data_IF_724342219052
#
_entry.id   IF_724342219052
#
_cell.length_a   1.000
_cell.length_b   1.000
_cell.length_c   1.000
_cell.angle_alpha   90.00
_cell.angle_beta   90.00
_cell.angle_gamma   90.00
#
_symmetry.space_group_name_H-M   'P 1'
#
loop_
_entity.id
_entity.type
_entity.pdbx_description
1 polymer ?
#
# COMPACT_ATOMS: atom_id res chain seq x y z
N UNK A 1 14.92 -0.88 26.63
CA UNK A 1 14.22 -2.21 26.10
C UNK A 1 14.25 -2.41 24.83
N UNK A 2 14.56 -1.55 23.52
CA UNK A 2 14.86 -2.05 22.27
C UNK A 2 16.18 -1.04 21.76
N UNK A 3 16.70 -0.22 22.20
CA UNK A 3 17.66 0.23 21.82
C UNK A 3 17.06 1.92 20.67
N UNK A 4 17.74 2.87 20.85
CA UNK A 4 17.19 4.03 20.50
C UNK A 4 17.68 4.18 19.02
N UNK A 5 18.97 3.21 18.45
CA UNK A 5 19.32 2.55 17.63
C UNK A 5 18.48 1.88 16.53
N UNK A 6 17.12 1.24 17.33
CA UNK A 6 16.37 0.23 17.24
C UNK A 6 14.91 0.94 16.44
N UNK A 7 15.00 2.04 16.39
CA UNK A 7 14.12 3.45 16.23
C UNK A 7 13.47 3.12 14.63
N UNK A 8 12.06 2.63 14.18
CA UNK A 8 12.33 2.92 12.39
C UNK A 8 11.60 3.97 12.37
N UNK A 9 10.10 4.10 12.70
CA UNK A 9 9.41 5.40 12.41
C UNK A 9 8.88 5.50 13.70
N UNK A 10 8.08 7.31 13.59
CA UNK A 10 6.75 7.57 14.54
C UNK A 10 5.75 7.45 12.96
N UNK A 11 4.55 7.04 13.28
CA UNK A 11 3.70 6.73 11.81
C UNK A 11 2.57 8.43 12.90
N UNK A 12 2.34 9.19 11.72
CA UNK A 12 1.63 9.82 12.14
C UNK A 12 0.09 9.31 11.75
N UNK A 13 -0.92 9.26 11.84
CA UNK A 13 -2.23 8.17 11.61
C UNK A 13 -3.33 9.65 11.81
N UNK A 14 -3.67 10.06 10.73
CA UNK A 14 -4.94 11.16 10.92
C UNK A 14 -6.26 10.55 11.43
N UNK A 15 -6.86 9.87 12.16
CA UNK A 15 -7.98 9.90 12.61
C UNK A 15 -9.17 10.53 12.75
N UNK A 16 -9.16 11.43 12.88
CA UNK A 16 -10.08 12.49 12.29
C UNK A 16 -9.97 13.54 10.70
N UNK A 17 -11.12 13.66 10.05
CA UNK A 17 -11.30 14.65 9.44
C UNK A 17 -10.80 16.21 9.07
N UNK A 18 -11.62 16.55 10.80
CA UNK A 18 -11.47 18.11 11.02
C UNK A 18 -10.80 18.12 12.66
N UNK A 19 -11.30 19.08 12.91
CA UNK A 19 -10.73 19.62 14.29
C UNK A 19 -12.15 19.63 15.34
N UNK A 20 -12.07 18.99 16.36
CA UNK A 20 -13.22 19.66 17.36
C UNK A 20 -13.12 20.90 17.56
N UNK A 21 -14.15 21.32 17.79
CA UNK A 21 -14.64 22.31 18.08
C UNK A 21 -14.71 23.04 19.78
N UNK A 22 -14.93 21.70 20.58
CA UNK A 22 -15.20 21.65 21.55
C UNK A 22 -13.49 21.70 22.72
N UNK A 23 -12.60 21.49 21.49
CA UNK A 23 -11.07 21.68 22.28
C UNK A 23 -10.92 22.84 23.06
N UNK A 24 -10.08 22.68 24.06
CA UNK A 24 -9.83 23.23 24.70
C UNK A 24 -8.19 24.21 24.85
N UNK A 25 -7.60 22.97 23.78
CA UNK A 25 -6.33 23.74 23.74
C UNK A 25 -5.90 23.42 21.83
N UNK A 26 -5.43 22.33 21.74
CA UNK A 26 -4.66 21.96 20.31
C UNK A 26 -6.45 20.56 20.46
N UNK A 27 -7.19 20.65 19.06
CA UNK A 27 -7.54 19.79 18.63
C UNK A 27 -6.58 18.88 18.19
N UNK A 28 -7.16 17.50 18.82
CA UNK A 28 -6.40 16.27 18.76
C UNK A 28 -6.74 15.69 17.26
N UNK A 29 -6.31 15.20 16.07
CA UNK A 29 -7.05 14.85 14.91
C UNK A 29 -6.17 13.57 14.48
N UNK A 30 -4.52 13.31 15.40
CA UNK A 30 -4.34 12.46 15.04
C UNK A 30 -3.65 11.32 16.01
N UNK A 31 -3.00 10.32 15.48
CA UNK A 31 -2.80 9.26 16.90
C UNK A 31 -1.09 8.87 15.95
N UNK A 32 -0.20 8.17 16.60
CA UNK A 32 0.87 8.04 17.02
C UNK A 32 1.19 6.57 16.51
N UNK A 33 2.04 6.14 15.98
CA UNK A 33 1.87 4.39 16.01
C UNK A 33 3.73 4.68 15.84
N UNK A 34 4.05 4.16 16.56
CA UNK A 34 6.06 3.93 17.10
C UNK A 34 6.38 2.72 16.69
N UNK A 35 6.53 2.22 15.46
CA UNK A 35 7.38 0.95 15.21
C UNK A 35 9.01 1.39 15.47
N UNK A 36 9.68 -0.01 16.38
CA UNK A 36 10.78 -0.68 16.74
C UNK A 36 10.96 -2.28 15.99
N UNK A 37 12.18 -1.96 15.40
CA UNK A 37 12.53 -3.34 15.02
C UNK A 37 13.63 -3.98 16.04
N UNK A 38 13.26 -4.85 15.78
CA UNK A 38 14.64 -6.18 16.68
C UNK A 38 15.82 -5.95 16.90
N UNK A 39 16.20 -5.83 14.68
CA UNK A 39 17.51 -5.40 14.40
C UNK A 39 17.22 -4.60 12.89
N UNK A 40 16.71 -3.34 13.27
CA UNK A 40 16.60 -2.86 11.75
C UNK A 40 17.34 -2.50 10.81
N UNK A 41 18.74 -2.65 10.80
CA UNK A 41 19.37 -2.76 9.38
C UNK A 41 18.75 -4.27 8.77
N UNK A 42 18.11 -5.22 9.60
CA UNK A 42 17.71 -6.32 8.45
C UNK A 42 16.17 -6.44 8.75
N UNK A 43 15.27 -5.67 9.59
CA UNK A 43 14.36 -5.03 9.03
C UNK A 43 13.35 -4.19 7.54
N UNK A 44 12.79 -5.47 7.34
CA UNK A 44 11.79 -4.32 6.31
C UNK A 44 10.15 -4.68 6.42
N UNK A 45 9.46 -3.22 6.59
CA UNK A 45 8.08 -3.59 5.66
C UNK A 45 7.84 -4.85 5.12
N UNK A 46 6.44 -6.26 5.17
CA UNK A 46 6.58 -6.88 4.79
C UNK A 46 4.93 -6.90 4.28
N UNK A 47 4.61 -7.03 3.06
CA UNK A 47 3.08 -7.27 2.69
C UNK A 47 1.88 -7.79 3.68
N UNK A 48 1.11 -7.69 3.40
CA UNK A 48 -0.39 -8.14 3.99
C UNK A 48 -0.41 -9.23 3.23
N UNK A 49 -0.23 -10.56 3.93
CA UNK A 49 -0.34 -11.80 3.06
C UNK A 49 -2.01 -11.79 2.85
N UNK A 50 -2.12 -12.65 1.71
CA UNK A 50 -3.43 -12.67 1.44
C UNK A 50 -4.31 -13.57 1.56
N UNK A 51 -5.69 -13.80 1.84
CA UNK A 51 -6.66 -14.61 2.44
C UNK A 51 -7.08 -15.79 1.24
N UNK A 52 -7.49 -16.69 2.02
CA UNK A 52 -7.81 -17.66 0.73
C UNK A 52 -8.85 -17.25 -0.54
N UNK A 53 -9.60 -16.20 -0.21
CA UNK A 53 -10.64 -15.78 -1.16
C UNK A 53 -10.19 -14.56 -1.55
N UNK A 54 -9.49 -13.85 -1.37
CA UNK A 54 -8.52 -13.18 -2.39
C UNK A 54 -7.80 -13.85 -3.86
N UNK A 55 -6.88 -15.19 -3.20
CA UNK A 55 -6.67 -15.91 -3.57
C UNK A 55 -7.29 -16.44 -4.81
N UNK A 56 -8.61 -16.70 -4.66
CA UNK A 56 -9.54 -16.88 -5.91
C UNK A 56 -9.71 -16.33 -6.88
N UNK A 57 -9.50 -15.42 -6.97
CA UNK A 57 -9.47 -14.18 -8.02
C UNK A 57 -8.08 -14.45 -9.21
N UNK A 58 -6.84 -15.37 -8.53
CA UNK A 58 -5.67 -15.82 -9.45
C UNK A 58 -5.99 -17.22 -9.99
N UNK A 59 -5.32 -16.70 -11.97
CA UNK A 59 -5.46 -18.14 -12.50
C UNK A 59 -4.45 -18.20 -12.96
N UNK A 60 -4.22 -19.23 -13.49
CA UNK A 60 -2.97 -19.74 -15.36
C UNK A 60 -3.50 -19.98 -15.89
N UNK A 61 -4.76 -19.71 -16.96
CA UNK A 61 -5.16 -20.32 -18.25
C UNK A 61 -4.40 -20.39 -19.58
N UNK A 62 -3.07 -19.95 -19.50
CA UNK A 62 -2.54 -19.75 -20.10
C UNK A 62 -0.96 -20.53 -20.20
N UNK A 63 -0.91 -20.63 -19.02
CA UNK A 63 0.11 -21.74 -18.62
C UNK A 63 1.63 -20.82 -18.78
N UNK A 64 1.63 -19.75 -18.08
CA UNK A 64 2.37 -18.77 -17.79
C UNK A 64 3.13 -19.31 -16.43
N UNK A 65 4.51 -19.11 -17.40
CA UNK A 65 5.58 -19.82 -15.80
C UNK A 65 5.93 -18.72 -14.51
N UNK A 66 5.20 -17.67 -14.77
CA UNK A 66 5.34 -16.45 -13.48
C UNK A 66 4.23 -17.32 -12.15
N UNK A 67 3.45 -18.24 -12.97
CA UNK A 67 2.20 -19.04 -12.15
C UNK A 67 1.03 -17.78 -12.07
N UNK A 68 0.19 -18.44 -11.28
CA UNK A 68 -1.63 -17.52 -11.29
C UNK A 68 -1.54 -16.47 -10.99
N UNK A 69 -1.81 -15.21 -12.42
CA UNK A 69 -2.43 -14.29 -11.95
C UNK A 69 -3.48 -13.54 -12.31
N UNK A 70 -3.72 -12.02 -12.09
CA UNK A 70 -4.85 -11.77 -12.43
C UNK A 70 -4.63 -10.43 -13.29
N UNK A 71 -5.80 -9.99 -14.27
CA UNK A 71 -5.93 -8.64 -14.67
C UNK A 71 -6.26 -7.92 -13.87
N UNK A 72 -5.29 -6.58 -13.95
CA UNK A 72 -5.20 -5.55 -13.26
C UNK A 72 -5.90 -4.45 -14.20
N UNK A 73 -6.59 -3.67 -13.24
CA UNK A 73 -7.29 -2.34 -14.16
C UNK A 73 -5.68 -1.75 -15.01
N UNK A 74 -5.68 -0.71 -15.69
CA UNK A 74 -4.84 0.38 -16.29
C UNK A 74 -5.45 1.39 -15.74
N UNK A 75 -5.18 1.73 -14.61
CA UNK A 75 -5.35 2.71 -13.61
C UNK A 75 -4.02 3.77 -13.52
N UNK A 76 -4.47 5.23 -13.61
CA UNK A 76 -3.16 6.27 -13.33
C UNK A 76 -4.02 6.88 -12.33
N UNK A 77 -3.23 7.49 -10.97
CA UNK A 77 -3.63 8.11 -10.25
C UNK A 77 -3.99 9.69 -10.72
N UNK A 78 -3.44 9.82 -11.36
CA UNK A 78 -3.45 10.97 -12.09
C UNK A 78 -3.78 10.83 -13.58
N UNK A 79 -4.57 11.56 -14.01
CA UNK A 79 -4.70 12.32 -15.31
C UNK A 79 -3.50 12.72 -16.41
N UNK A 80 -2.95 11.90 -17.56
CA UNK A 80 -2.31 12.48 -18.23
C UNK A 80 -2.24 12.60 -19.82
N UNK A 81 -2.97 13.52 -21.02
CA UNK A 81 -2.97 13.08 -22.02
C UNK A 81 -1.65 12.97 -22.90
N UNK A 82 -0.28 12.88 -22.15
CA UNK A 82 0.68 12.28 -22.53
C UNK A 82 0.84 10.89 -21.99
N UNK A 83 -0.11 10.37 -21.31
CA UNK A 83 -0.21 8.73 -21.52
C UNK A 83 -1.30 8.22 -22.18
N UNK A 84 -2.02 8.76 -22.86
CA UNK A 84 -3.42 8.37 -23.64
C UNK A 84 -2.33 8.01 -25.52
N UNK A 85 -2.43 6.83 -25.40
CA UNK A 85 -1.78 6.28 -26.50
C UNK A 85 -2.40 4.98 -26.67
N UNK A 86 -2.62 4.50 -27.91
CA UNK A 86 -3.37 3.34 -28.77
C UNK A 86 -2.53 1.93 -28.33
N UNK A 87 -3.07 0.92 -27.67
CA UNK A 87 -2.08 0.02 -27.85
C UNK A 87 -3.06 -0.95 -29.19
N UNK A 88 -1.78 -1.53 -29.70
CA UNK A 88 -1.77 -2.64 -30.76
C UNK A 88 -1.61 -4.02 -30.15
N UNK A 89 -2.70 -5.02 -30.39
CA UNK A 89 -2.57 -6.35 -29.77
C UNK A 89 -2.08 -6.74 -30.68
N UNK A 90 -1.10 -7.85 -30.64
CA UNK A 90 -0.49 -9.20 -31.27
C UNK A 90 -1.24 -9.46 -32.38
N UNK A 91 -2.79 -9.19 -32.63
CA UNK A 91 -3.96 -9.27 -33.63
C UNK A 91 -4.11 -8.28 -34.11
N UNK A 92 -3.51 -7.02 -33.95
CA UNK A 92 -3.64 -6.03 -34.83
C UNK A 92 -5.08 -4.87 -34.28
N UNK A 93 -5.74 -5.90 -33.53
CA UNK A 93 -7.06 -4.62 -32.79
C UNK A 93 -6.35 -4.25 -31.57
#
# INVERSE_FOLDING_TARGET
VFGEENFVANVVWQKKYGPANDAKHFSETHEYVVAYAKHKESWRPKLVARDDQQLKAFKNPDNDSRGAWRASDLSARTYSASTDYPITGPTGE
#
